data_IF_609543400451
#
_entry.id   IF_609543400451
#
_cell.length_a   1.000
_cell.length_b   1.000
_cell.length_c   1.000
_cell.angle_alpha   90.00
_cell.angle_beta   90.00
_cell.angle_gamma   90.00
#
_symmetry.space_group_name_H-M   'P 1'
#
loop_
_entity.id
_entity.type
_entity.pdbx_description
1 polymer ?
#
# COMPACT_ATOMS: atom_id res chain seq x y z
N UNK A 1 23.62 -9.72 9.55
CA UNK A 1 22.44 -8.59 9.78
C UNK A 1 22.62 -7.28 9.88
N UNK A 2 21.80 -6.83 9.87
CA UNK A 2 22.27 -4.76 9.78
C UNK A 2 21.82 -4.52 11.43
N UNK A 3 21.11 -4.93 11.97
CA UNK A 3 20.47 -4.84 14.02
C UNK A 3 21.11 -5.74 14.56
N UNK A 4 22.29 -5.79 15.69
CA UNK A 4 22.64 -6.23 16.64
C UNK A 4 22.17 -6.86 17.81
N UNK A 5 21.61 -8.31 18.02
CA UNK A 5 20.61 -8.61 19.22
C UNK A 5 21.28 -7.66 20.46
N UNK A 6 22.68 -7.50 20.77
CA UNK A 6 22.85 -6.82 21.83
C UNK A 6 22.99 -5.33 22.08
N UNK A 7 22.33 -4.70 20.56
CA UNK A 7 22.43 -3.72 20.87
C UNK A 7 20.87 -3.43 21.44
N UNK A 8 20.86 -2.26 22.66
CA UNK A 8 19.41 -1.94 23.34
C UNK A 8 18.76 -1.35 22.52
N UNK A 9 17.64 -1.12 22.25
CA UNK A 9 16.46 0.07 22.09
C UNK A 9 15.69 0.23 22.97
N UNK A 10 14.39 0.68 22.56
CA UNK A 10 13.25 1.19 23.88
C UNK A 10 12.29 1.12 23.03
N UNK A 11 11.07 0.10 23.49
CA UNK A 11 9.59 0.40 23.37
C UNK A 11 8.85 1.09 23.92
N UNK A 12 8.48 2.07 23.72
CA UNK A 12 7.81 3.09 24.04
C UNK A 12 6.28 2.48 24.53
N UNK A 13 5.41 2.57 25.59
CA UNK A 13 4.48 2.10 26.07
C UNK A 13 3.76 3.44 26.40
N UNK A 14 2.76 3.70 25.53
CA UNK A 14 1.61 4.88 25.53
C UNK A 14 1.15 5.04 27.07
N UNK A 15 1.41 4.12 27.58
CA UNK A 15 0.83 4.81 29.62
C UNK A 15 2.11 4.48 30.74
N UNK A 16 3.21 3.44 30.46
CA UNK A 16 4.11 2.95 31.35
C UNK A 16 5.31 2.95 30.59
N UNK A 17 6.65 4.10 30.94
CA UNK A 17 8.05 4.44 30.38
C UNK A 17 8.37 3.50 29.38
N UNK A 18 9.25 3.94 29.37
CA UNK A 18 10.39 2.69 28.04
C UNK A 18 10.57 1.33 28.89
N UNK A 19 10.60 0.36 27.65
CA UNK A 19 10.82 -0.92 28.26
C UNK A 19 12.10 -0.80 27.24
N UNK A 20 13.13 -1.34 27.79
CA UNK A 20 14.21 -1.60 27.31
C UNK A 20 14.23 -2.93 26.42
N UNK A 21 14.29 -2.97 25.47
CA UNK A 21 14.16 -3.96 24.01
C UNK A 21 15.46 -4.40 23.31
N UNK A 22 15.64 -5.45 22.70
CA UNK A 22 16.79 -5.51 21.94
C UNK A 22 16.11 -4.35 20.66
N UNK A 23 17.53 -3.69 19.98
CA UNK A 23 16.91 -3.01 18.59
C UNK A 23 16.71 -3.61 17.46
N UNK A 24 17.13 -5.16 17.23
CA UNK A 24 16.29 -5.99 16.80
C UNK A 24 14.62 -6.19 16.23
N UNK A 25 14.10 -5.96 18.13
CA UNK A 25 12.67 -6.39 18.04
C UNK A 25 12.42 -4.96 17.98
N UNK A 26 12.64 -3.68 17.64
CA UNK A 26 12.09 -2.61 17.61
C UNK A 26 12.06 -2.24 16.00
N UNK A 27 12.95 -2.65 15.31
CA UNK A 27 13.03 -2.50 14.27
C UNK A 27 12.26 -3.83 13.41
N UNK A 28 11.42 -4.87 13.84
CA UNK A 28 10.85 -5.86 13.70
C UNK A 28 9.74 -5.19 13.76
N UNK A 29 9.17 -4.85 14.76
CA UNK A 29 8.06 -3.94 15.43
C UNK A 29 8.04 -2.82 14.34
N UNK A 30 8.72 -2.16 14.19
CA UNK A 30 8.51 -0.81 13.17
C UNK A 30 7.83 -1.61 11.51
N UNK A 31 8.27 -2.59 11.47
CA UNK A 31 7.82 -3.26 10.04
C UNK A 31 6.77 -4.43 9.98
N UNK A 32 6.40 -4.87 10.92
CA UNK A 32 5.61 -6.00 11.34
C UNK A 32 3.94 -5.38 10.32
N UNK A 33 3.61 -4.39 10.83
CA UNK A 33 2.22 -3.71 10.34
C UNK A 33 2.03 -3.39 8.81
N UNK A 34 3.19 -3.41 8.02
CA UNK A 34 2.89 -2.88 6.43
C UNK A 34 1.65 -3.95 5.83
N UNK A 35 1.62 -4.91 6.18
CA UNK A 35 0.79 -5.74 5.13
C UNK A 35 -0.92 -5.52 5.99
N UNK A 36 -0.97 -5.27 7.18
CA UNK A 36 -2.16 -4.50 8.28
C UNK A 36 -2.59 -2.98 7.40
N UNK A 37 -1.24 -2.38 7.34
CA UNK A 37 -1.47 -1.01 6.88
C UNK A 37 -2.58 -0.87 5.58
N UNK A 38 -1.44 -1.84 4.89
CA UNK A 38 -1.83 -1.61 3.15
C UNK A 38 -3.12 -2.24 3.23
N UNK A 39 -4.09 -3.37 3.65
CA UNK A 39 -5.14 -3.59 4.00
C UNK A 39 -6.51 -2.59 4.25
N UNK A 40 -6.00 -1.89 5.81
CA UNK A 40 -6.30 -1.12 6.36
C UNK A 40 -6.75 0.07 5.68
N UNK A 41 -5.42 0.61 4.55
CA UNK A 41 -5.67 2.23 3.73
C UNK A 41 -6.62 1.71 2.08
N UNK A 42 -6.13 0.51 1.77
CA UNK A 42 -6.84 0.26 0.25
C UNK A 42 -7.87 -0.32 0.54
N UNK A 43 -8.50 -1.03 1.55
CA UNK A 43 -10.08 -2.28 2.03
C UNK A 43 -10.87 -1.05 0.83
N UNK A 44 -10.87 0.39 1.49
CA UNK A 44 -11.87 1.11 1.07
C UNK A 44 -11.88 0.96 -0.72
N UNK A 45 -11.22 0.27 -1.51
CA UNK A 45 -10.97 0.68 -2.74
C UNK A 45 -10.75 -0.86 -3.50
N UNK A 46 -10.93 -1.67 -2.68
CA UNK A 46 -10.63 -3.23 -2.77
C UNK A 46 -11.97 -3.70 -3.85
N UNK A 47 -11.26 -4.58 -5.23
CA UNK A 47 -11.72 -4.66 -6.37
C UNK A 47 -12.37 -5.86 -6.19
N UNK A 48 -13.65 -6.14 -5.65
CA UNK A 48 -14.47 -7.32 -5.31
C UNK A 48 -15.46 -7.66 -6.58
N UNK A 49 -16.02 -8.49 -6.90
CA UNK A 49 -16.82 -9.46 -7.62
C UNK A 49 -17.03 -10.59 -7.05
N UNK A 50 -18.91 -11.30 -6.83
CA UNK A 50 -18.90 -11.93 -6.35
C UNK A 50 -18.56 -13.35 -7.05
N UNK A 51 -17.30 -14.10 -6.88
CA UNK A 51 -17.28 -14.93 -6.82
C UNK A 51 -17.82 -16.25 -7.51
N UNK A 52 -17.75 -17.25 -8.41
CA UNK A 52 -18.56 -18.65 -8.95
C UNK A 52 -17.18 -19.68 -8.71
N UNK A 53 -16.45 -19.64 -9.03
CA UNK A 53 -15.54 -20.25 -8.97
C UNK A 53 -13.72 -19.39 -8.08
N UNK A 54 -12.99 -20.80 -7.71
CA UNK A 54 -11.91 -19.93 -6.70
C UNK A 54 -11.01 -19.08 -7.23
N UNK A 55 -10.98 -19.35 -8.89
CA UNK A 55 -9.63 -18.89 -9.42
C UNK A 55 -10.09 -17.11 -10.23
N UNK A 56 -11.87 -16.91 -9.63
CA UNK A 56 -12.17 -15.43 -10.22
C UNK A 56 -11.92 -14.77 -8.49
N UNK A 57 -12.04 -15.51 -7.66
CA UNK A 57 -11.55 -14.49 -6.56
C UNK A 57 -10.07 -14.31 -6.60
N UNK A 58 -9.00 -14.83 -7.26
CA UNK A 58 -7.47 -14.61 -6.60
C UNK A 58 -7.47 -13.60 -8.19
N UNK A 59 -8.17 -14.01 -9.12
CA UNK A 59 -8.28 -12.82 -10.17
C UNK A 59 -8.60 -11.60 -9.95
N UNK A 60 -9.69 -11.49 -9.12
CA UNK A 60 -10.35 -10.04 -8.57
C UNK A 60 -9.44 -9.60 -7.42
N UNK A 61 -8.73 -10.14 -6.63
CA UNK A 61 -7.82 -9.85 -5.98
C UNK A 61 -6.33 -9.41 -6.52
N UNK A 62 -5.97 -9.99 -7.68
CA UNK A 62 -4.70 -9.68 -8.62
C UNK A 62 -4.52 -8.04 -9.03
N UNK A 63 -6.15 -7.97 -9.37
CA UNK A 63 -6.60 -6.89 -10.31
C UNK A 63 -6.39 -5.61 -8.79
N UNK A 64 -7.03 -5.95 -7.72
CA UNK A 64 -7.50 -4.90 -6.16
C UNK A 64 -5.63 -4.68 -6.17
N UNK A 65 -4.78 -5.52 -6.14
CA UNK A 65 -3.40 -5.27 -5.65
C UNK A 65 -2.69 -4.29 -7.02
N UNK A 66 -2.85 -4.72 -8.17
CA UNK A 66 -2.20 -4.76 -9.27
C UNK A 66 -2.28 -2.68 -9.13
N UNK A 67 -3.67 -2.33 -9.21
CA UNK A 67 -4.41 -1.19 -9.28
C UNK A 67 -4.10 -0.17 -7.72
N UNK A 68 -3.75 -0.41 -7.06
CA UNK A 68 -3.26 -0.37 -5.53
C UNK A 68 -1.71 0.43 -5.45
N UNK A 69 -1.09 -0.64 -6.31
CA UNK A 69 0.55 -1.08 -6.54
C UNK A 69 0.82 0.16 -7.69
N UNK A 70 -0.17 0.03 -8.52
CA UNK A 70 0.04 1.57 -9.66
C UNK A 70 -0.11 2.98 -9.17
N UNK A 71 -0.73 3.07 -8.52
CA UNK A 71 -1.16 4.25 -7.24
C UNK A 71 -0.30 5.18 -6.71
N UNK A 72 1.05 3.79 -6.16
CA UNK A 72 1.75 3.66 -5.13
C UNK A 72 2.94 3.89 -6.09
N UNK A 73 3.13 3.45 -7.14
CA UNK A 73 3.97 3.95 -8.59
C UNK A 73 4.16 5.36 -8.92
N UNK A 74 2.81 5.60 -8.71
CA UNK A 74 2.19 7.08 -9.69
C UNK A 74 3.26 8.14 -8.67
N UNK A 75 2.77 8.10 -7.19
CA UNK A 75 2.90 8.95 -6.20
C UNK A 75 4.30 8.89 -6.51
N UNK A 76 4.71 8.29 -6.69
CA UNK A 76 6.66 8.08 -6.77
C UNK A 76 6.61 8.47 -7.87
N UNK A 77 6.17 8.91 -8.97
CA UNK A 77 7.15 9.45 -10.69
C UNK A 77 6.41 10.90 -10.33
N UNK A 78 7.68 11.69 -11.01
CA UNK A 78 7.12 12.97 -11.84
C UNK A 78 5.55 13.41 -12.26
N UNK A 79 4.98 12.52 -12.39
CA UNK A 79 3.47 12.84 -12.62
C UNK A 79 2.95 13.57 -11.86
N UNK A 80 3.31 12.75 -10.55
CA UNK A 80 2.40 13.01 -9.38
C UNK A 80 2.91 14.48 -8.74
N UNK A 81 4.12 15.17 -9.00
CA UNK A 81 5.11 16.56 -8.99
C UNK A 81 3.81 17.36 -9.67
N UNK A 82 3.82 17.05 -11.21
CA UNK A 82 2.75 17.50 -12.22
C UNK A 82 1.58 17.83 -11.52
N UNK A 83 0.81 16.53 -11.15
CA UNK A 83 -0.44 16.34 -11.10
C UNK A 83 -1.21 15.66 -10.48
N UNK A 84 -1.70 16.09 -8.94
CA UNK A 84 -1.92 15.19 -7.99
C UNK A 84 -3.36 14.87 -8.03
N UNK A 85 -3.34 13.70 -8.03
CA UNK A 85 -4.40 13.04 -8.48
C UNK A 85 -4.83 12.04 -6.74
N UNK A 86 -6.09 12.21 -6.15
CA UNK A 86 -6.14 11.55 -4.62
C UNK A 86 -6.32 9.88 -5.52
N UNK A 87 -6.45 9.08 -4.45
CA UNK A 87 -6.70 6.98 -5.21
C UNK A 87 -8.25 6.83 -6.26
N UNK A 88 -9.51 7.93 -5.66
CA UNK A 88 -10.25 8.30 -6.09
C UNK A 88 -10.19 8.17 -7.45
N UNK A 89 -9.70 9.82 -7.92
CA UNK A 89 -9.76 10.58 -9.17
C UNK A 89 -8.45 9.36 -9.99
N UNK A 90 -7.49 9.31 -9.66
CA UNK A 90 -6.40 8.41 -10.24
C UNK A 90 -7.29 6.85 -10.84
N UNK A 91 -8.13 5.93 -9.58
CA UNK A 91 -8.93 5.04 -10.52
C UNK A 91 -9.86 5.35 -11.21
N UNK A 92 -10.58 6.54 -11.71
CA UNK A 92 -11.28 7.23 -12.08
C UNK A 92 -10.64 7.23 -13.32
N UNK A 93 -9.58 7.88 -13.46
CA UNK A 93 -8.57 8.32 -15.03
C UNK A 93 -8.40 6.94 -15.73
N UNK A 94 -8.05 6.12 -14.59
CA UNK A 94 -7.42 4.89 -15.67
C UNK A 94 -8.51 3.82 -15.75
N UNK A 95 -9.24 3.79 -15.49
CA UNK A 95 -10.47 3.14 -16.26
C UNK A 95 -11.19 4.06 -17.17
N UNK A 96 -11.16 5.31 -17.50
CA UNK A 96 -11.25 5.91 -18.64
C UNK A 96 -10.08 5.79 -19.87
N UNK A 97 -8.74 5.82 -19.23
CA UNK A 97 -7.86 5.30 -20.54
C UNK A 97 -8.38 4.10 -20.86
N UNK A 98 -8.15 3.33 -19.93
CA UNK A 98 -8.67 1.45 -19.95
C UNK A 98 -9.89 1.67 -21.22
N UNK A 99 -10.45 2.51 -21.76
CA UNK A 99 -12.30 2.66 -22.28
C UNK A 99 -11.65 3.18 -23.16
N UNK A 100 -10.53 3.87 -23.53
CA UNK A 100 -10.36 4.52 -24.38
C UNK A 100 -11.18 6.13 -24.56
N UNK A 101 -11.93 6.09 -23.28
CA UNK A 101 -12.27 7.61 -23.10
C UNK A 101 -11.71 8.77 -23.07
N UNK A 102 -10.06 8.68 -23.11
CA UNK A 102 -8.98 9.37 -22.22
C UNK A 102 -7.97 10.12 -23.82
N UNK A 103 -8.11 11.52 -24.53
CA UNK A 103 -6.61 10.64 -25.19
C UNK A 103 -5.61 11.20 -24.80
N UNK A 104 -4.94 9.80 -25.04
CA UNK A 104 -3.27 9.63 -24.27
C UNK A 104 -3.03 11.29 -24.51
N UNK A 105 -2.42 11.56 -22.80
CA UNK A 105 -1.77 12.90 -22.49
C UNK A 105 -0.70 13.01 -23.86
N UNK A 106 -0.05 13.75 -24.05
CA UNK A 106 1.09 13.42 -25.20
C UNK A 106 2.19 13.38 -24.17
N UNK A 107 3.51 12.43 -25.15
CA UNK A 107 4.38 11.79 -24.19
C UNK A 107 5.58 13.31 -23.89
#
# INVERSE_FOLDING_TARGET
NAYSPLQQGVIIRRKSGGIPCPLAVEAFAAHLSYICRYDDKYSKYFISHKPNKTWQQVFWFAVSIAVNNAYILYKMSDAYHVKRYSRAQFGERLVRELLGLEEASPA
#
